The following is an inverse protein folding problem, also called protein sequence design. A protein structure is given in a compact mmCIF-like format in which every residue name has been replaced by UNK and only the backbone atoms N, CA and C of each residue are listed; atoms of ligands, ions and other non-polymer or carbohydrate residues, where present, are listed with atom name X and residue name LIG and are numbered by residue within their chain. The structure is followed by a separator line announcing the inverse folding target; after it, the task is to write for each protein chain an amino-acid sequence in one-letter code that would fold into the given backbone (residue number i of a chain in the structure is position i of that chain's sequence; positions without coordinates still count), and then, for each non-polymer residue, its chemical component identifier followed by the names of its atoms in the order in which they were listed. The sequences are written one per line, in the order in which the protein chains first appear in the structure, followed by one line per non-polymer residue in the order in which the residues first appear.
data_IF_783672252220
#
_entry.id   IF_783672252220
#
_cell.length_a   1.000
_cell.length_b   1.000
_cell.length_c   1.000
_cell.angle_alpha   90.00
_cell.angle_beta   90.00
_cell.angle_gamma   90.00
#
_symmetry.space_group_name_H-M   'P 1'
#
loop_
_entity.id
_entity.type
_entity.pdbx_description
1 polymer ?
#
# COMPACT_ATOMS: atom_id res chain seq x y z
N UNK A 1 34.11 -13.64 -23.86
CA UNK A 1 32.91 -13.41 -24.99
C UNK A 1 32.02 -12.53 -23.99
N UNK A 2 32.31 -10.67 -24.13
CA UNK A 2 30.99 -10.55 -23.44
C UNK A 2 29.85 -9.90 -24.34
N UNK A 3 28.59 -10.86 -23.22
CA UNK A 3 27.52 -11.36 -24.01
C UNK A 3 27.12 -9.95 -24.36
N UNK A 4 26.35 -9.77 -25.12
CA UNK A 4 25.67 -8.15 -25.58
C UNK A 4 24.46 -8.63 -24.59
N UNK A 5 24.40 -7.59 -23.76
CA UNK A 5 23.50 -7.66 -22.98
C UNK A 5 21.92 -7.68 -24.00
N UNK A 6 20.68 -8.34 -23.89
CA UNK A 6 19.83 -8.49 -24.78
C UNK A 6 18.83 -7.16 -24.45
N UNK A 7 18.64 -6.16 -25.67
CA UNK A 7 17.69 -5.05 -25.32
C UNK A 7 16.46 -5.17 -24.22
N UNK A 8 16.47 -4.03 -23.48
CA UNK A 8 15.39 -3.98 -22.69
C UNK A 8 14.17 -3.92 -23.66
N UNK A 9 13.09 -4.26 -22.61
CA UNK A 9 11.94 -4.18 -22.78
C UNK A 9 11.56 -3.07 -23.73
N UNK A 10 10.59 -3.25 -24.77
CA UNK A 10 10.16 -2.13 -25.74
C UNK A 10 9.26 -1.41 -25.01
N UNK A 11 9.15 0.04 -24.27
CA UNK A 11 8.38 0.97 -23.50
C UNK A 11 6.98 0.80 -24.46
N UNK A 12 5.87 1.04 -23.73
CA UNK A 12 4.57 1.79 -24.50
C UNK A 12 4.56 3.28 -24.31
N UNK A 13 4.16 3.99 -25.42
CA UNK A 13 3.98 5.18 -25.42
C UNK A 13 2.89 5.79 -25.87
N UNK A 14 2.36 7.06 -25.56
CA UNK A 14 1.01 7.53 -25.70
C UNK A 14 -0.15 7.36 -26.90
N UNK A 15 0.73 6.91 -28.19
CA UNK A 15 0.19 6.50 -29.61
C UNK A 15 -0.45 5.26 -29.39
N UNK A 16 1.24 4.33 -28.70
CA UNK A 16 0.64 2.65 -28.24
C UNK A 16 -0.68 2.44 -27.65
N UNK A 17 -0.36 3.21 -26.37
CA UNK A 17 -1.51 2.63 -25.86
C UNK A 17 -3.47 3.30 -25.62
N UNK A 18 -3.02 4.55 -27.00
CA UNK A 18 -4.52 4.86 -27.69
C UNK A 18 -4.96 3.73 -28.95
N UNK A 19 -4.48 2.95 -29.46
CA UNK A 19 -4.00 2.11 -30.47
C UNK A 19 -4.94 0.67 -29.36
N UNK A 20 -4.07 0.22 -28.31
CA UNK A 20 -4.40 -1.02 -27.59
C UNK A 20 -6.04 -0.27 -27.37
N UNK A 21 -6.09 0.87 -26.26
CA UNK A 21 -7.88 0.88 -26.48
C UNK A 21 -8.22 0.92 -27.11
N UNK A 22 -8.33 1.45 -28.40
CA UNK A 22 -9.31 1.69 -29.75
C UNK A 22 -9.37 0.31 -30.13
N UNK A 23 -8.60 -0.95 -30.43
CA UNK A 23 -8.44 -1.79 -30.62
C UNK A 23 -9.18 -2.54 -29.78
N UNK A 24 -9.09 -2.58 -28.69
CA UNK A 24 -9.97 -3.36 -27.32
C UNK A 24 -11.18 -2.66 -27.49
N UNK A 25 -11.74 -1.71 -27.96
CA UNK A 25 -12.97 -1.05 -27.09
C UNK A 25 -13.35 -0.36 -25.71
N UNK A 26 -11.78 -0.30 -25.43
CA UNK A 26 -11.47 0.41 -23.83
C UNK A 26 -11.97 1.77 -23.78
N UNK A 27 -13.11 1.85 -23.07
CA UNK A 27 -13.15 3.44 -22.79
C UNK A 27 -12.30 3.63 -21.54
N UNK A 28 -11.56 4.38 -20.86
CA UNK A 28 -11.19 4.31 -19.22
C UNK A 28 -12.10 4.71 -18.58
N UNK A 29 -12.31 4.04 -17.35
CA UNK A 29 -13.10 4.51 -16.41
C UNK A 29 -13.09 4.80 -15.60
N UNK A 30 -13.51 5.79 -14.56
CA UNK A 30 -13.63 6.44 -13.77
C UNK A 30 -13.65 5.91 -12.88
N UNK A 31 -14.80 5.21 -12.93
CA UNK A 31 -15.16 3.74 -11.50
C UNK A 31 -14.57 3.24 -11.24
N UNK A 32 -13.32 2.49 -12.09
CA UNK A 32 -12.44 1.50 -12.37
C UNK A 32 -10.93 2.13 -11.97
N UNK A 33 -10.78 3.38 -11.45
CA UNK A 33 -9.77 4.28 -11.43
C UNK A 33 -8.53 3.92 -12.40
N UNK A 34 -8.89 4.23 -13.89
CA UNK A 34 -8.23 3.66 -14.93
C UNK A 34 -7.47 4.74 -15.13
N UNK A 35 -6.67 5.43 -15.23
CA UNK A 35 -5.83 6.12 -15.70
C UNK A 35 -4.40 5.77 -15.52
N UNK A 36 -4.09 5.46 -17.20
CA UNK A 36 -2.64 4.70 -17.55
C UNK A 36 -1.47 5.38 -17.80
N UNK A 37 -0.25 5.17 -17.07
CA UNK A 37 1.19 5.95 -17.17
C UNK A 37 1.43 5.91 -18.85
N UNK A 38 1.59 6.60 -20.02
CA UNK A 38 2.37 6.63 -21.05
C UNK A 38 3.66 7.11 -21.21
N UNK A 39 4.43 7.67 -20.50
CA UNK A 39 5.41 8.35 -20.22
C UNK A 39 6.69 7.15 -19.86
N UNK A 40 7.95 6.65 -20.67
CA UNK A 40 8.55 5.92 -20.91
C UNK A 40 9.58 5.85 -19.51
N UNK A 41 10.08 7.38 -19.37
CA UNK A 41 10.72 8.02 -18.71
C UNK A 41 10.02 8.19 -17.46
N UNK A 42 8.97 8.36 -16.82
CA UNK A 42 8.52 8.13 -15.73
C UNK A 42 8.29 6.68 -15.37
N UNK A 43 8.13 5.57 -16.37
CA UNK A 43 8.04 4.29 -15.75
C UNK A 43 9.17 3.55 -15.53
N UNK A 44 10.36 4.38 -16.54
CA UNK A 44 12.10 3.75 -15.27
C UNK A 44 12.13 4.35 -14.36
N UNK A 45 11.73 5.88 -13.98
CA UNK A 45 12.25 6.00 -12.71
C UNK A 45 11.48 5.87 -11.80
N UNK A 46 10.01 4.87 -11.55
CA UNK A 46 9.04 4.45 -10.90
C UNK A 46 9.76 3.25 -10.21
N UNK A 47 10.21 2.39 -11.75
CA UNK A 47 11.14 0.97 -11.33
C UNK A 47 12.10 1.30 -10.84
N UNK A 48 13.31 2.00 -11.12
CA UNK A 48 14.69 2.30 -10.53
C UNK A 48 14.16 2.50 -8.98
N UNK A 49 13.25 3.14 -8.61
CA UNK A 49 12.79 3.79 -7.30
C UNK A 49 12.60 2.73 -6.41
N UNK A 50 11.90 1.56 -7.18
CA UNK A 50 11.49 0.74 -6.15
C UNK A 50 12.54 -0.01 -5.93
N UNK A 51 13.60 -0.19 -6.37
CA UNK A 51 14.94 -0.84 -5.98
C UNK A 51 14.93 -2.28 -5.58
N UNK A 52 14.01 -3.31 -6.60
CA UNK A 52 14.26 -4.53 -6.62
C UNK A 52 15.55 -5.12 -6.56
N UNK A 53 15.16 -6.46 -5.93
CA UNK A 53 16.59 -7.22 -6.14
C UNK A 53 15.95 -8.11 -7.16
N UNK A 54 17.23 -8.91 -8.00
CA UNK A 54 16.95 -9.62 -9.10
C UNK A 54 16.06 -10.85 -8.69
N UNK A 55 15.96 -11.24 -7.45
CA UNK A 55 15.29 -12.20 -7.20
C UNK A 55 13.87 -11.88 -6.91
N UNK A 56 13.71 -10.72 -6.33
CA UNK A 56 11.97 -10.44 -6.17
C UNK A 56 10.94 -10.87 -7.28
N UNK A 57 9.96 -11.41 -6.63
CA UNK A 57 8.70 -11.54 -6.80
C UNK A 57 8.05 -10.27 -6.60
N UNK A 58 7.30 -9.57 -8.07
CA UNK A 58 6.89 -8.60 -7.83
C UNK A 58 5.55 -9.02 -7.93
N UNK A 59 4.70 -8.33 -6.93
CA UNK A 59 2.96 -8.05 -7.41
C UNK A 59 3.24 -6.77 -7.51
N UNK A 60 2.22 -6.57 -8.83
CA UNK A 60 1.59 -5.58 -9.67
C UNK A 60 0.14 -5.31 -9.25
N UNK A 61 -0.23 -4.46 -8.96
CA UNK A 61 -2.04 -4.65 -9.07
C UNK A 61 -2.16 -3.36 -9.90
N UNK A 62 -3.36 -3.52 -10.51
CA UNK A 62 -3.74 -3.06 -12.03
C UNK A 62 -3.20 -2.77 -13.06
N UNK A 63 -2.27 -3.74 -13.90
CA UNK A 63 -1.35 -3.55 -14.72
C UNK A 63 -1.72 -2.60 -15.95
N UNK A 64 -3.01 -2.78 -15.96
CA UNK A 64 -3.23 -2.18 -17.46
C UNK A 64 -2.86 -2.19 -18.49
N UNK A 65 -2.64 -1.86 -19.20
CA UNK A 65 -1.85 -2.34 -20.85
C UNK A 65 -0.42 -2.83 -20.37
N UNK A 66 0.24 -2.89 -19.58
CA UNK A 66 1.75 -3.17 -18.54
C UNK A 66 2.56 -2.00 -19.39
N UNK A 67 2.22 -0.45 -18.49
CA UNK A 67 3.57 -0.16 -19.05
C UNK A 67 4.49 0.11 -17.58
N UNK A 68 3.81 -0.36 -16.70
CA UNK A 68 5.01 -0.56 -15.42
C UNK A 68 5.48 -2.37 -15.59
N UNK A 69 4.53 -2.98 -15.90
CA UNK A 69 4.69 -4.56 -16.27
C UNK A 69 6.21 -4.61 -16.83
N UNK A 70 6.06 -4.26 -18.13
CA UNK A 70 7.53 -4.47 -18.77
C UNK A 70 8.54 -3.84 -17.98
N UNK A 71 8.72 -2.87 -17.61
CA UNK A 71 10.23 -2.75 -16.75
C UNK A 71 10.61 -3.44 -15.81
N UNK A 72 9.19 -4.08 -14.72
CA UNK A 72 9.51 -4.34 -13.73
C UNK A 72 9.76 -6.48 -13.73
N UNK A 73 9.58 -6.68 -15.02
CA UNK A 73 10.08 -8.03 -16.10
C UNK A 73 11.30 -8.23 -15.58
N UNK A 74 12.03 -6.88 -16.37
CA UNK A 74 13.28 -6.98 -16.62
C UNK A 74 14.34 -6.78 -15.01
N UNK A 75 13.52 -6.41 -14.61
CA UNK A 75 14.05 -5.90 -12.94
C UNK A 75 13.94 -6.73 -12.10
N UNK A 76 13.13 -7.43 -12.15
CA UNK A 76 12.66 -8.75 -11.28
C UNK A 76 12.77 -9.96 -11.89
N UNK A 77 12.51 -10.96 -11.11
CA UNK A 77 12.37 -12.20 -11.39
C UNK A 77 11.29 -13.28 -11.69
N UNK A 78 10.16 -12.45 -11.37
CA UNK A 78 8.81 -12.94 -12.08
C UNK A 78 7.89 -11.72 -11.30
N UNK A 79 6.53 -11.40 -12.21
CA UNK A 79 5.74 -10.21 -11.64
C UNK A 79 4.12 -11.06 -11.57
N UNK A 80 3.54 -11.41 -10.57
CA UNK A 80 2.53 -11.27 -10.36
C UNK A 80 1.61 -10.15 -10.68
N UNK A 81 0.78 -10.29 -11.45
CA UNK A 81 -0.32 -9.05 -12.24
C UNK A 81 -1.14 -9.16 -11.72
N UNK A 82 -2.49 -8.27 -10.79
CA UNK A 82 -3.73 -8.65 -10.51
C UNK A 82 -4.18 -7.57 -11.29
N UNK A 83 -5.32 -7.91 -11.74
CA UNK A 83 -6.22 -7.11 -12.83
C UNK A 83 -7.68 -7.43 -12.75
N UNK A 84 -8.25 -6.48 -12.02
CA UNK A 84 -9.84 -6.38 -12.32
C UNK A 84 -10.54 -6.02 -13.81
N UNK A 85 -9.88 -6.02 -14.70
CA UNK A 85 -10.91 -5.54 -16.14
C UNK A 85 -10.01 -7.08 -16.41
N UNK A 86 -11.02 -7.83 -16.82
CA UNK A 86 -10.86 -9.08 -17.82
C UNK A 86 -10.36 -9.23 -19.16
N UNK A 87 -10.71 -7.93 -20.02
CA UNK A 87 -9.80 -7.12 -21.08
C UNK A 87 -8.85 -7.46 -20.90
N UNK A 88 -8.01 -6.22 -19.99
CA UNK A 88 -6.91 -5.79 -20.30
C UNK A 88 -6.25 -7.06 -19.60
N UNK A 89 -6.97 -7.69 -18.40
CA UNK A 89 -5.89 -9.19 -17.62
C UNK A 89 -5.56 -10.33 -19.10
N UNK A 90 -6.93 -9.91 -19.95
CA UNK A 90 -6.37 -11.09 -21.09
C UNK A 90 -5.24 -10.44 -22.05
N UNK A 91 -5.46 -9.21 -22.09
CA UNK A 91 -4.41 -8.38 -23.49
C UNK A 91 -2.95 -8.40 -23.11
N UNK A 92 -3.02 -8.55 -21.27
CA UNK A 92 -1.10 -8.26 -20.74
C UNK A 92 -0.32 -9.27 -21.42
N UNK A 93 -0.75 -10.73 -21.11
CA UNK A 93 0.23 -11.70 -21.61
C UNK A 93 0.70 -10.67 -23.58
N UNK A 94 -0.32 -10.68 -24.29
CA UNK A 94 -0.55 -10.50 -25.66
C UNK A 94 0.75 -9.34 -25.45
N UNK A 95 0.47 -8.26 -24.82
CA UNK A 95 1.45 -6.92 -24.89
C UNK A 95 2.63 -7.56 -24.31
N UNK A 96 3.18 -8.34 -23.18
CA UNK A 96 4.35 -8.67 -22.76
C UNK A 96 4.93 -9.69 -23.82
N UNK A 97 4.64 -10.91 -24.46
CA UNK A 97 5.12 -11.51 -25.63
C UNK A 97 5.29 -10.58 -26.87
N UNK A 98 4.84 -9.66 -27.16
CA UNK A 98 5.24 -8.34 -28.57
C UNK A 98 6.54 -7.96 -27.89
N UNK A 99 6.74 -7.23 -26.84
CA UNK A 99 7.64 -6.04 -26.06
C UNK A 99 7.85 -6.68 -25.82
N UNK A 100 8.37 -7.66 -24.72
CA UNK A 100 9.37 -8.76 -24.23
C UNK A 100 9.39 -10.23 -24.40
N UNK A 101 9.32 -10.68 -25.61
CA UNK A 101 8.80 -12.04 -25.78
C UNK A 101 10.10 -12.85 -24.86
N UNK A 102 11.50 -12.75 -24.51
CA UNK A 102 11.98 -13.39 -23.71
C UNK A 102 11.68 -13.35 -22.20
N UNK A 103 10.81 -12.49 -22.05
CA UNK A 103 9.94 -12.20 -20.19
C UNK A 103 9.39 -12.78 -19.95
N UNK A 104 8.49 -13.33 -21.12
CA UNK A 104 6.79 -13.68 -21.35
C UNK A 104 6.85 -14.46 -19.93
N UNK A 105 7.39 -15.70 -19.97
CA UNK A 105 7.05 -16.64 -18.92
C UNK A 105 7.67 -16.41 -17.33
N UNK A 106 8.13 -14.71 -17.10
CA UNK A 106 7.86 -14.47 -15.81
C UNK A 106 6.98 -13.34 -15.55
N UNK A 107 5.96 -13.63 -16.09
CA UNK A 107 4.13 -12.88 -16.08
C UNK A 107 3.61 -14.08 -15.67
N UNK A 108 2.86 -13.83 -14.49
CA UNK A 108 1.60 -14.64 -14.32
C UNK A 108 0.49 -13.62 -14.23
N UNK A 109 -1.01 -14.01 -14.65
CA UNK A 109 -1.42 -12.49 -14.51
C UNK A 109 -2.92 -13.38 -13.62
N UNK A 110 -3.52 -12.32 -12.60
CA UNK A 110 -4.84 -12.78 -12.00
C UNK A 110 -5.94 -11.95 -12.19
N UNK A 111 -7.42 -12.19 -12.58
CA UNK A 111 -8.28 -11.70 -13.13
C UNK A 111 -8.80 -11.41 -11.64
N UNK A 112 -8.89 -10.74 -10.74
CA UNK A 112 -9.22 -10.35 -9.42
C UNK A 112 -9.31 -8.90 -8.85
N UNK A 113 -10.18 -8.60 -7.87
CA UNK A 113 -9.86 -7.51 -6.69
C UNK A 113 -8.72 -7.83 -5.87
N UNK A 114 -7.90 -7.07 -6.02
CA UNK A 114 -7.13 -6.43 -5.34
C UNK A 114 -7.16 -6.21 -3.74
N UNK A 115 -8.47 -6.07 -3.52
CA UNK A 115 -8.92 -5.79 -2.28
C UNK A 115 -9.54 -6.53 -1.49
N UNK A 116 -9.30 -8.20 -2.38
CA UNK A 116 -10.06 -9.16 -1.99
C UNK A 116 -9.39 -10.48 -2.36
N UNK A 117 -8.39 -10.72 -3.13
CA UNK A 117 -7.45 -11.64 -3.44
C UNK A 117 -6.88 -11.99 -2.31
N UNK A 118 -7.05 -13.50 -2.82
CA UNK A 118 -6.16 -13.97 -1.13
C UNK A 118 -5.12 -15.20 -1.33
N UNK A 119 -5.07 -16.05 -2.79
CA UNK A 119 -4.63 -16.68 -3.68
C UNK A 119 -3.81 -15.84 -4.61
N UNK A 120 -2.49 -16.53 -4.65
CA UNK A 120 -1.40 -15.64 -6.13
C UNK A 120 -0.53 -17.07 -6.36
N UNK A 121 -1.13 -16.84 -7.71
CA UNK A 121 -0.26 -18.24 -8.76
C UNK A 121 1.48 -18.04 -7.97
N UNK A 122 1.85 -19.53 -7.59
CA UNK A 122 3.38 -19.06 -7.94
C UNK A 122 3.92 -19.01 -6.14
N UNK A 123 5.60 -18.43 -6.40
CA UNK A 123 6.10 -18.17 -5.08
C UNK A 123 5.78 -16.59 -4.66
N UNK A 124 5.73 -16.73 -3.69
CA UNK A 124 5.21 -15.27 -2.45
C UNK A 124 5.71 -14.15 -3.19
N UNK A 125 5.08 -13.64 -3.26
CA UNK A 125 5.65 -12.08 -3.50
C UNK A 125 5.88 -11.53 -2.41
N UNK A 126 7.39 -10.70 -2.56
CA UNK A 126 8.34 -10.54 -1.80
C UNK A 126 8.15 -8.50 -2.12
N UNK A 127 7.69 -8.26 -3.36
CA UNK A 127 7.76 -6.88 -3.51
C UNK A 127 6.27 -6.31 -3.93
N UNK A 128 5.26 -4.70 -3.84
CA UNK A 128 4.45 -4.89 -4.08
C UNK A 128 5.09 -3.48 -4.65
N UNK A 129 4.63 -3.24 -6.16
CA UNK A 129 5.10 -2.03 -7.40
C UNK A 129 3.67 -1.78 -7.95
N UNK A 130 3.09 -0.41 -7.58
CA UNK A 130 1.76 0.08 -8.41
C UNK A 130 1.17 0.88 -8.58
N UNK A 131 0.85 0.99 -9.87
CA UNK A 131 -0.47 2.52 -10.05
C UNK A 131 -1.57 2.26 -9.80
N UNK A 132 -2.12 2.48 -8.49
CA UNK A 132 -3.23 2.21 -7.96
C UNK A 132 -4.07 2.90 -8.05
N UNK A 133 -5.53 2.41 -8.24
CA UNK A 133 -6.69 3.09 -8.49
C UNK A 133 -7.06 4.41 -7.36
N UNK A 134 -7.46 5.42 -7.47
CA UNK A 134 -7.65 6.24 -6.59
C UNK A 134 -8.58 5.91 -5.53
N UNK A 135 -9.73 5.41 -5.78
CA UNK A 135 -10.53 5.21 -5.00
C UNK A 135 -10.67 4.11 -3.99
N UNK A 136 -9.68 3.14 -4.01
CA UNK A 136 -8.87 1.99 -3.67
C UNK A 136 -7.65 1.53 -3.05
N UNK A 137 -7.08 2.74 -3.32
CA UNK A 137 -5.44 2.51 -2.75
C UNK A 137 -5.78 1.98 -1.55
N UNK A 138 -6.13 2.58 -0.39
CA UNK A 138 -5.76 2.21 1.05
C UNK A 138 -6.16 1.10 1.35
N UNK A 139 -7.24 0.64 0.76
CA UNK A 139 -8.02 -0.75 1.35
C UNK A 139 -7.15 -1.51 0.38
N UNK A 140 -6.62 -1.64 -0.66
CA UNK A 140 -5.52 -2.37 -1.35
C UNK A 140 -4.56 -2.76 -0.17
N UNK A 141 -3.60 -1.69 -0.48
CA UNK A 141 -2.27 -1.81 0.07
C UNK A 141 -2.40 -2.52 1.83
N UNK A 142 -4.06 -1.93 2.34
CA UNK A 142 -3.99 -2.57 3.26
C UNK A 142 -4.09 -4.25 3.71
N UNK A 143 -5.15 -4.31 3.08
CA UNK A 143 -5.03 -6.43 2.17
C UNK A 143 -3.81 -6.69 2.12
N UNK A 144 -3.08 -6.36 1.28
CA UNK A 144 -2.08 -6.84 0.60
C UNK A 144 -0.98 -6.98 2.15
N UNK A 145 -0.86 -6.05 2.65
CA UNK A 145 0.17 -6.06 3.90
C UNK A 145 -0.59 -7.12 4.43
N UNK A 146 -1.90 -7.43 4.98
CA UNK A 146 -2.38 -8.09 5.66
C UNK A 146 -2.58 -9.63 5.17
N UNK A 147 -2.64 -9.87 4.20
CA UNK A 147 -2.84 -11.26 3.32
C UNK A 147 -1.33 -12.03 2.83
N UNK A 148 -0.18 -10.67 2.86
CA UNK A 148 0.90 -11.36 2.34
C UNK A 148 1.85 -11.18 3.03
N UNK A 149 2.33 -12.01 3.74
CA UNK A 149 3.15 -11.82 4.68
C UNK A 149 4.76 -12.18 4.35
N UNK A 150 4.96 -11.99 2.95
CA UNK A 150 6.09 -12.42 2.06
C UNK A 150 6.81 -11.09 1.82
N UNK A 151 5.63 -9.67 1.58
CA UNK A 151 6.10 -8.52 1.29
C UNK A 151 6.82 -7.83 2.13
N UNK A 152 7.77 -7.66 1.18
CA UNK A 152 9.09 -6.75 2.70
C UNK A 152 8.80 -5.23 2.46
N UNK A 153 8.22 -4.75 0.80
CA UNK A 153 8.77 -3.29 0.64
C UNK A 153 7.80 -3.24 -0.59
N UNK A 154 7.83 -2.03 -0.89
CA UNK A 154 6.63 -1.52 -1.87
C UNK A 154 7.41 -0.54 -2.44
N UNK A 155 6.81 -0.16 -3.52
CA UNK A 155 6.35 1.53 -4.53
C UNK A 155 4.91 1.75 -4.82
N UNK A 156 4.07 2.13 -4.13
CA UNK A 156 2.70 2.59 -4.87
C UNK A 156 2.79 4.22 -5.19
N UNK A 157 2.04 4.57 -6.10
CA UNK A 157 2.02 5.36 -6.83
C UNK A 157 -0.21 5.43 -6.80
N UNK A 158 -0.45 6.89 -6.05
CA UNK A 158 -1.59 7.30 -5.61
C UNK A 158 -1.74 8.45 -6.26
N UNK A 159 -3.41 8.94 -5.68
CA UNK A 159 -3.18 10.31 -5.67
C UNK A 159 -2.05 11.39 -4.42
N UNK A 160 -2.00 12.61 -5.03
CA UNK A 160 -1.13 13.13 -3.83
C UNK A 160 -1.19 13.47 -2.34
N UNK A 161 -2.47 14.05 -2.64
CA UNK A 161 -3.12 13.75 -1.03
C UNK A 161 -3.65 12.59 -0.29
N UNK A 162 -3.77 11.63 -1.11
CA UNK A 162 -3.77 10.14 -0.49
C UNK A 162 -2.19 10.10 -0.24
N UNK A 163 -1.37 9.82 -0.96
CA UNK A 163 0.28 9.90 -0.62
C UNK A 163 0.69 10.54 0.97
N UNK A 164 0.11 11.62 0.64
CA UNK A 164 0.31 12.59 2.03
C UNK A 164 -0.25 11.90 3.26
N UNK A 165 -1.26 12.03 2.97
CA UNK A 165 -2.32 10.77 4.42
C UNK A 165 -1.17 9.60 4.49
N UNK A 166 -1.08 8.36 3.92
CA UNK A 166 -0.07 7.53 4.03
C UNK A 166 0.76 7.67 4.99
N UNK A 167 1.80 8.84 4.04
CA UNK A 167 3.28 8.95 5.04
C UNK A 167 2.98 9.71 6.11
N UNK A 168 1.77 10.46 6.70
CA UNK A 168 1.72 11.47 7.30
C UNK A 168 2.29 10.95 8.65
N UNK A 169 3.09 11.88 9.56
CA UNK A 169 3.46 11.44 11.17
C UNK A 169 2.69 11.95 11.98
N UNK A 170 2.43 11.57 13.59
CA UNK A 170 2.03 11.95 14.52
C UNK A 170 1.73 13.43 14.59
N UNK A 171 0.67 14.19 14.85
CA UNK A 171 0.64 15.45 15.17
C UNK A 171 0.52 16.31 13.87
N UNK A 172 0.53 15.72 12.45
CA UNK A 172 0.31 16.19 11.65
C UNK A 172 -1.35 16.55 10.92
N UNK A 173 -1.47 17.65 10.46
CA UNK A 173 -3.10 17.80 9.85
C UNK A 173 -3.65 16.71 9.07
N UNK A 174 -3.10 16.32 8.63
CA UNK A 174 -3.33 15.47 7.60
C UNK A 174 -3.04 13.54 7.85
N UNK A 175 -2.38 13.50 9.18
CA UNK A 175 -2.61 12.40 9.98
C UNK A 175 -4.23 11.66 10.55
N UNK A 176 -4.05 10.37 10.09
CA UNK A 176 -5.12 9.83 10.32
C UNK A 176 -5.35 8.21 9.94
N UNK A 177 -6.51 7.78 9.90
CA UNK A 177 -6.70 6.18 10.01
C UNK A 177 -5.73 5.58 9.00
N UNK A 178 -5.75 5.75 7.81
CA UNK A 178 -4.49 5.26 6.91
C UNK A 178 -3.11 5.45 7.32
N UNK A 179 -2.75 7.01 8.05
CA UNK A 179 -0.89 6.19 8.39
C UNK A 179 -0.75 5.80 9.53
N UNK A 180 -1.94 5.92 10.58
CA UNK A 180 -2.16 4.40 11.72
C UNK A 180 -1.73 2.87 11.08
N UNK A 181 -2.78 2.70 10.20
CA UNK A 181 -3.39 1.50 10.30
C UNK A 181 -1.97 1.06 9.12
N UNK A 182 -1.53 1.82 8.22
CA UNK A 182 -0.46 1.53 7.56
C UNK A 182 1.47 1.22 8.42
N UNK A 183 1.21 2.20 9.39
CA UNK A 183 2.13 2.12 10.66
C UNK A 183 2.23 1.14 11.14
N UNK A 184 1.22 0.26 11.33
CA UNK A 184 1.39 -1.12 12.22
C UNK A 184 1.81 -2.89 11.35
N UNK A 185 2.25 -2.07 10.33
CA UNK A 185 2.92 -2.92 9.18
C UNK A 185 4.08 -2.21 8.61
N UNK A 186 4.06 -1.39 8.49
CA UNK A 186 5.67 -1.00 8.22
C UNK A 186 5.71 0.90 7.95
N UNK A 187 7.29 1.00 7.92
CA UNK A 187 7.49 2.45 7.96
C UNK A 187 7.48 3.15 6.19
N UNK A 188 6.71 3.75 6.58
CA UNK A 188 5.74 4.68 5.01
C UNK A 188 6.54 5.81 4.89
N UNK A 189 6.95 6.24 3.91
CA UNK A 189 7.33 7.59 3.32
C UNK A 189 6.90 7.72 2.05
N UNK A 190 6.86 9.18 1.87
CA UNK A 190 6.63 10.24 0.59
C UNK A 190 8.00 9.67 -0.15
N UNK A 191 7.58 9.56 -1.40
CA UNK A 191 8.96 9.10 -2.14
C UNK A 191 8.91 9.88 -3.49
N UNK A 192 8.09 11.07 -3.93
CA UNK A 192 8.09 11.46 -4.84
C UNK A 192 7.09 11.95 -5.28
N UNK A 193 6.98 12.93 -6.45
CA UNK A 193 5.62 13.23 -7.24
C UNK A 193 5.89 12.69 -8.57
N UNK A 194 4.54 12.53 -9.13
CA UNK A 194 4.36 12.29 -10.43
C UNK A 194 3.23 13.29 -11.34
N UNK A 195 3.71 13.69 -12.34
CA UNK A 195 2.73 15.07 -13.06
C UNK A 195 1.66 14.29 -13.40
N UNK A 196 0.51 15.11 -13.57
CA UNK A 196 -1.01 14.52 -14.20
C UNK A 196 -0.50 14.22 -15.65
N UNK A 197 0.10 15.12 -16.33
CA UNK A 197 0.43 15.02 -17.64
C UNK A 197 0.69 13.62 -18.47
N UNK A 198 1.68 12.94 -17.92
CA UNK A 198 2.37 11.52 -18.46
C UNK A 198 1.10 10.56 -17.50
N UNK A 199 -0.53 11.14 -18.06
CA UNK A 199 -1.35 9.91 -18.06
C UNK A 199 -2.40 10.22 -19.07
N UNK A 200 -2.22 9.05 -19.35
CA UNK A 200 -4.13 9.52 -20.31
C UNK A 200 -4.95 8.19 -19.76
N UNK A 201 -6.65 8.49 -19.54
CA UNK A 201 -6.74 10.30 -19.48
C UNK A 201 -6.03 10.90 -18.62
N UNK A 202 -5.89 12.04 -18.48
CA UNK A 202 -5.27 12.80 -17.50
C UNK A 202 -6.45 13.02 -16.73
N UNK A 203 -5.39 13.12 -15.18
CA UNK A 203 -6.03 12.93 -13.99
C UNK A 203 -6.79 14.47 -13.53
N UNK A 204 -7.02 14.72 -12.96
CA UNK A 204 -7.86 15.66 -12.18
C UNK A 204 -6.19 16.61 -10.95
N UNK A 205 -5.65 15.75 -10.74
CA UNK A 205 -4.78 16.01 -9.44
C UNK A 205 -3.55 15.35 -9.82
N UNK A 206 -2.50 15.63 -9.71
CA UNK A 206 -1.06 14.88 -9.68
C UNK A 206 -0.93 13.98 -8.55
N UNK A 207 -0.25 12.72 -8.95
CA UNK A 207 -0.20 11.63 -8.37
C UNK A 207 1.23 11.71 -7.19
N UNK A 208 1.51 10.87 -6.26
CA UNK A 208 2.40 10.91 -5.29
C UNK A 208 2.58 9.45 -5.06
N UNK A 209 3.95 9.25 -5.43
CA UNK A 209 5.06 7.70 -5.08
C UNK A 209 5.21 7.89 -3.70
N UNK A 210 4.68 6.48 -2.86
CA UNK A 210 4.51 6.64 -1.48
C UNK A 210 6.09 4.80 -1.46
N UNK A 211 6.66 4.86 -0.71
CA UNK A 211 7.50 3.78 -0.23
C UNK A 211 7.23 3.28 1.14
N UNK A 212 7.40 1.84 1.28
CA UNK A 212 7.15 1.57 2.30
C UNK A 212 8.03 0.53 2.92
N UNK A 213 8.56 -0.51 4.00
CA UNK A 213 9.51 -0.95 4.41
C UNK A 213 8.97 -1.69 5.80
N UNK A 214 8.27 -3.09 5.26
CA UNK A 214 8.02 -4.05 6.48
C UNK A 214 8.40 -3.78 7.36
N UNK A 215 7.87 -3.94 9.00
CA UNK A 215 8.44 -4.47 9.84
C UNK A 215 7.52 -4.85 10.73
N UNK A 216 7.99 -5.97 11.80
CA UNK A 216 7.11 -6.72 12.70
C UNK A 216 6.31 -5.29 13.79
N UNK A 217 4.88 -6.15 13.58
CA UNK A 217 3.89 -4.78 14.47
C UNK A 217 4.30 -5.03 15.57
N UNK A 218 4.01 -3.34 16.27
CA UNK A 218 4.55 -2.83 17.02
C UNK A 218 4.01 -3.48 18.37
N UNK A 219 5.49 -3.48 19.58
CA UNK A 219 5.22 -4.48 20.64
C UNK A 219 4.41 -3.35 22.02
N UNK A 220 2.93 -3.44 22.30
CA UNK A 220 2.85 -2.52 23.42
C UNK A 220 3.90 -2.53 24.51
N UNK A 221 4.22 -1.41 24.92
CA UNK A 221 5.21 -1.62 26.02
C UNK A 221 6.89 -1.31 25.05
N UNK A 222 7.37 -1.21 23.91
CA UNK A 222 8.38 -1.25 23.40
C UNK A 222 8.44 0.70 23.06
N UNK A 223 9.70 1.32 22.69
CA UNK A 223 10.08 2.37 23.02
C UNK A 223 9.70 2.80 21.82
N UNK A 224 9.12 4.29 22.12
CA UNK A 224 8.21 5.06 21.25
C UNK A 224 9.07 5.55 19.78
N UNK A 225 10.10 5.37 19.93
CA UNK A 225 10.96 5.82 18.50
C UNK A 225 11.49 4.41 17.63
N UNK A 226 10.60 3.38 17.77
CA UNK A 226 10.85 2.26 16.54
C UNK A 226 11.71 1.78 16.29
N UNK A 227 12.68 1.82 17.51
CA UNK A 227 14.34 1.35 17.33
C UNK A 227 14.41 -0.54 17.62
N UNK A 228 14.82 -0.37 16.66
CA UNK A 228 14.44 -2.13 16.01
C UNK A 228 15.11 -3.10 17.01
N UNK A 229 14.34 -4.07 17.62
CA UNK A 229 14.52 -5.50 18.35
C UNK A 229 14.50 -6.58 17.22
N UNK A 230 15.33 -7.58 15.98
CA UNK A 230 14.07 -8.08 15.26
C UNK A 230 14.20 -9.14 16.45
N UNK A 231 13.04 -9.87 15.89
CA UNK A 231 12.37 -11.07 16.54
C UNK A 231 10.89 -11.43 17.58
N UNK A 232 10.31 -10.34 18.08
CA UNK A 232 8.95 -10.30 18.46
C UNK A 232 8.29 -10.04 18.09
N UNK A 233 8.01 -10.83 17.31
CA UNK A 233 6.27 -11.05 16.84
C UNK A 233 5.50 -11.32 18.11
N UNK A 234 4.59 -10.87 17.90
CA UNK A 234 3.28 -10.46 18.72
C UNK A 234 2.99 -11.85 20.22
N UNK A 235 3.96 -11.86 20.72
CA UNK A 235 3.91 -12.86 22.22
C UNK A 235 2.78 -13.06 23.18
N UNK A 236 2.33 -14.13 23.67
CA UNK A 236 0.58 -13.79 24.18
C UNK A 236 1.19 -12.57 25.31
N UNK A 237 -0.32 -12.10 25.49
CA UNK A 237 -0.08 -10.67 25.85
C UNK A 237 -0.16 -9.39 24.80
N UNK A 238 0.23 -9.67 23.95
CA UNK A 238 0.05 -8.44 22.90
C UNK A 238 -1.22 -8.50 22.26
N UNK A 239 -1.58 -6.56 21.87
CA UNK A 239 -3.23 -6.74 21.61
C UNK A 239 -3.30 -7.20 20.34
N UNK A 240 -4.12 -7.77 19.49
CA UNK A 240 -4.35 -8.29 18.17
C UNK A 240 -4.27 -6.86 17.00
N UNK A 241 -4.31 -7.15 15.71
CA UNK A 241 -4.94 -6.07 14.83
C UNK A 241 -5.78 -5.35 15.07
N UNK A 242 -6.89 -6.26 15.12
CA UNK A 242 -8.04 -5.56 15.23
C UNK A 242 -8.66 -5.15 16.73
N UNK A 243 -8.06 -5.47 17.81
CA UNK A 243 -8.38 -3.97 18.70
C UNK A 243 -7.96 -3.15 18.50
N UNK A 244 -6.44 -3.19 17.88
CA UNK A 244 -5.83 -1.59 17.71
C UNK A 244 -6.58 -0.72 16.75
N UNK A 245 -7.14 -1.42 15.94
CA UNK A 245 -7.73 -0.78 14.78
C UNK A 245 -8.83 -0.19 14.63
N UNK A 246 -9.45 -0.92 15.85
CA UNK A 246 -11.02 -0.68 16.61
C UNK A 246 -10.76 0.42 17.76
N UNK A 247 -9.61 0.77 18.56
CA UNK A 247 -9.52 1.89 18.83
C UNK A 247 -8.62 3.00 18.41
N UNK A 248 -8.09 2.88 17.29
CA UNK A 248 -7.97 3.80 16.01
C UNK A 248 -8.70 4.70 15.27
N UNK A 249 -9.87 3.52 15.06
CA UNK A 249 -11.21 3.88 14.25
C UNK A 249 -12.11 4.65 15.27
N UNK A 250 -13.19 4.19 16.48
CA UNK A 250 -13.22 5.20 17.24
C UNK A 250 -11.91 6.19 17.71
N UNK A 251 -11.33 6.67 17.84
CA UNK A 251 -10.05 7.76 17.96
C UNK A 251 -10.21 8.73 16.55
N UNK A 252 -10.21 8.68 15.48
CA UNK A 252 -10.66 9.40 14.81
C UNK A 252 -11.87 9.79 14.26
N UNK A 253 -13.60 8.99 14.50
CA UNK A 253 -14.43 8.80 14.05
C UNK A 253 -15.00 10.38 14.77
N UNK A 254 -14.50 10.72 15.87
CA UNK A 254 -14.28 11.93 16.64
C UNK A 254 -12.95 12.93 16.30
N UNK A 255 -12.54 13.23 15.70
CA UNK A 255 -11.23 13.42 15.48
C UNK A 255 -10.53 14.91 16.23
N UNK A 256 -11.88 15.54 16.39
CA UNK A 256 -11.97 16.87 16.81
C UNK A 256 -11.89 17.25 18.23
N UNK A 257 -12.32 16.05 19.35
CA UNK A 257 -13.05 15.52 20.43
C UNK A 257 -10.99 14.99 21.47
N UNK A 258 -11.00 15.22 22.88
CA UNK A 258 -10.08 14.31 23.20
C UNK A 258 -10.10 12.82 23.62
N UNK A 259 -9.20 12.41 23.59
CA UNK A 259 -9.08 11.02 23.79
C UNK A 259 -10.12 10.53 24.55
N UNK A 260 -10.37 10.88 25.77
CA UNK A 260 -11.67 11.01 26.51
C UNK A 260 -13.06 10.52 25.84
N UNK A 261 -13.11 11.95 25.18
CA UNK A 261 -14.32 11.93 24.31
C UNK A 261 -14.50 10.89 23.23
N UNK A 262 -13.30 10.96 22.99
CA UNK A 262 -13.66 9.81 21.01
C UNK A 262 -13.67 8.17 21.50
N UNK A 263 -13.39 7.99 22.93
CA UNK A 263 -13.28 6.52 23.29
C UNK A 263 -13.79 5.98 23.89
N UNK A 264 -15.33 7.08 24.10
CA UNK A 264 -16.12 6.57 25.49
C UNK A 264 -16.99 5.83 24.74
N UNK A 265 -17.56 5.66 23.65
CA UNK A 265 -18.28 4.78 22.88
C UNK A 265 -17.64 3.06 23.23
N UNK A 266 -16.29 3.40 22.37
CA UNK A 266 -15.03 2.00 22.37
C UNK A 266 -15.46 1.34 24.14
N UNK A 267 -14.63 2.74 24.73
CA UNK A 267 -14.53 1.85 25.84
C UNK A 267 -16.30 1.15 27.18
N UNK A 268 -17.17 2.11 26.35
CA UNK A 268 -18.62 1.89 27.21
C UNK A 268 -18.68 3.02 28.26
N UNK A 269 -18.16 4.36 28.38
CA UNK A 269 -17.88 5.45 29.27
C UNK A 269 -16.81 6.51 28.88
N UNK A 270 -17.23 7.41 28.97
CA UNK A 270 -16.43 8.53 29.50
C UNK A 270 -15.20 8.23 30.71
N UNK A 271 -15.51 7.79 31.54
CA UNK A 271 -15.26 7.42 32.85
C UNK A 271 -14.00 6.43 32.42
N UNK A 272 -14.42 5.32 31.86
CA UNK A 272 -13.73 3.88 31.66
C UNK A 272 -12.91 4.20 30.53
N UNK A 273 -13.01 5.31 29.45
CA UNK A 273 -12.06 5.59 28.44
C UNK A 273 -10.68 6.40 29.37
N UNK A 274 -11.30 7.27 30.39
CA UNK A 274 -10.04 7.75 30.83
C UNK A 274 -9.16 7.01 31.50
N UNK A 275 -9.80 5.72 32.75
CA UNK A 275 -9.40 4.82 33.22
C UNK A 275 -8.16 4.07 32.24
N UNK A 276 -8.79 3.95 31.16
CA UNK A 276 -8.04 3.03 30.30
C UNK A 276 -6.74 3.77 30.00
N UNK A 277 -6.81 4.66 29.33
CA UNK A 277 -6.32 5.55 28.77
C UNK A 277 -4.71 6.12 29.43
N UNK A 278 -5.51 6.33 31.18
CA UNK A 278 -4.16 6.56 31.96
C UNK A 278 -3.40 4.98 32.15
N UNK A 279 -4.39 4.06 32.20
CA UNK A 279 -3.60 2.52 32.41
C UNK A 279 -2.59 2.60 31.15
N UNK A 280 -2.70 3.06 30.36
CA UNK A 280 -1.81 3.16 28.85
C UNK A 280 -0.67 4.21 29.21
N UNK A 281 -0.28 4.48 30.07
CA UNK A 281 0.02 5.88 30.14
C UNK A 281 0.49 7.15 29.52
N UNK A 282 -0.95 7.36 29.07
CA UNK A 282 -1.14 8.62 28.06
C UNK A 282 -2.62 9.56 28.75
N UNK A 283 -2.17 10.91 28.13
CA UNK A 283 -3.27 11.96 28.54
C UNK A 283 -4.33 11.61 27.82
N UNK A 284 -5.32 11.19 29.00
CA UNK A 284 -6.70 11.65 28.14
C UNK A 284 -7.26 13.26 27.22
N UNK A 285 -6.56 14.10 27.70
CA UNK A 285 -6.87 15.20 27.14
C UNK A 285 -6.42 15.51 26.00
N UNK A 286 -4.84 14.65 25.31
CA UNK A 286 -5.18 14.77 24.05
C UNK A 286 -5.86 14.09 23.10
N UNK A 287 -5.35 14.20 21.55
CA UNK A 287 -6.85 13.84 20.73
C UNK A 287 -5.65 12.85 19.79
N UNK A 288 -6.14 12.11 19.40
CA UNK A 288 -6.09 10.49 18.34
C UNK A 288 -4.81 10.87 17.10
N UNK A 289 -4.60 12.24 16.76
CA UNK A 289 -3.69 12.52 15.79
C UNK A 289 -2.67 12.75 16.42
N UNK A 290 -2.51 12.75 18.17
CA UNK A 290 -1.05 13.06 18.83
C UNK A 290 -0.38 11.96 18.65
N UNK A 291 -1.03 10.45 18.67
CA UNK A 291 -0.56 9.38 19.07
C UNK A 291 -0.03 8.46 17.90
N UNK A 292 1.12 7.96 17.96
CA UNK A 292 1.40 6.83 17.17
C UNK A 292 0.99 5.66 17.37
N UNK A 293 1.05 4.51 16.45
CA UNK A 293 0.70 3.17 15.97
C UNK A 293 1.24 2.26 17.59
N UNK A 294 2.36 2.60 18.29
CA UNK A 294 2.57 1.93 19.03
C UNK A 294 1.94 2.39 20.92
N UNK A 295 1.47 3.89 20.85
CA UNK A 295 0.61 4.32 21.78
C UNK A 295 -1.06 3.76 21.82
N UNK A 296 -1.51 3.53 20.31
CA UNK A 296 -2.82 2.63 20.29
C UNK A 296 -2.44 1.30 20.24
N UNK A 297 -1.61 0.47 19.97
CA UNK A 297 -1.86 -0.67 20.96
C UNK A 297 -1.85 -0.52 22.31
N UNK A 298 -1.05 0.11 23.15
CA UNK A 298 -0.69 0.45 24.37
C UNK A 298 -2.21 0.38 25.22
N UNK A 299 -3.29 1.48 24.04
CA UNK A 299 -4.37 1.54 25.01
C UNK A 299 -5.30 0.17 24.17
N UNK A 300 -4.85 -0.30 23.23
CA UNK A 300 -5.57 -1.26 23.43
C UNK A 300 -5.17 -2.52 24.41
N UNK A 301 -4.21 -2.83 24.53
CA UNK A 301 -4.23 -3.58 25.78
C UNK A 301 -4.70 -3.55 26.59
N UNK A 302 -4.35 -2.18 27.49
CA UNK A 302 -5.25 -1.87 28.74
C UNK A 302 -6.62 -1.65 28.48
N UNK A 303 -7.33 -1.42 27.83
CA UNK A 303 -8.76 -2.52 27.24
C UNK A 303 -8.77 -3.36 27.66
N UNK A 304 -8.29 -4.43 26.83
CA UNK A 304 -8.19 -5.91 27.18
C UNK A 304 -8.53 -6.20 28.38
N UNK A 305 -7.20 -5.89 29.26
CA UNK A 305 -7.22 -6.24 30.49
C UNK A 305 -8.23 -6.05 31.78
N UNK A 306 -8.98 -4.51 31.13
CA UNK A 306 -9.82 -4.04 32.21
C UNK A 306 -11.44 -5.18 31.71
N UNK A 307 -11.37 -5.10 30.12
CA UNK A 307 -12.40 -6.21 30.26
C UNK A 307 -12.76 -7.37 31.03
N UNK A 308 -11.95 -7.89 31.79
CA UNK A 308 -11.20 -9.39 32.24
C UNK A 308 -11.29 -9.19 33.64
N UNK A 309 -11.32 -7.89 34.09
CA UNK A 309 -11.75 -7.74 35.77
C UNK A 309 -13.50 -7.39 35.86
#
# INVERSE_FOLDING_TARGET
VAGIAAPGPALLGPAEIRLLAARLGIRPSRRLGQNFVTDAGTVRRITAMARLAADDVVLEVGPGFGSLTLPLLAAARRVVAVELDPVLAAELPRTVAARAPGLADRLAVVTADAARVRELPGDPPTALVANLPYNAAVPVVLHLLATVPSLRCGLVMVQAEVADRMSAAPGSRIYGVPSVKLAWYAAVRRAGSVPRSVFWPVPRVDSGLVAFARHPPPVAGGPADGADRPGQAGGPGQPSREEVFAVVDAAFAQRRKTLRAALASWAGSAAEAERVIRAAGIDPALRGESLGVAEFARVALAGRTAAIM
#
